data_IF_883190060058
#
_entry.id   IF_883190060058
#
_cell.length_a   1.000
_cell.length_b   1.000
_cell.length_c   1.000
_cell.angle_alpha   90.00
_cell.angle_beta   90.00
_cell.angle_gamma   90.00
#
_symmetry.space_group_name_H-M   'P 1'
#
loop_
_entity.id
_entity.type
_entity.pdbx_description
1 polymer ?
#
# COMPACT_ATOMS: atom_id res chain seq x y z
N UNK A 1 -28.92 23.87 44.52
CA UNK A 1 -28.43 25.09 45.36
C UNK A 1 -26.56 24.55 45.37
N UNK A 2 -25.79 25.82 44.63
CA UNK A 2 -24.35 25.48 44.93
C UNK A 2 -23.69 26.55 46.28
N UNK A 3 -23.37 25.32 47.27
CA UNK A 3 -23.12 25.67 48.17
C UNK A 3 -21.89 26.08 48.37
N UNK A 4 -21.00 25.89 47.20
CA UNK A 4 -19.26 26.43 47.02
C UNK A 4 -19.72 27.72 46.39
N UNK A 5 -20.36 28.08 45.49
CA UNK A 5 -20.61 29.75 45.22
C UNK A 5 -21.14 30.40 46.03
N UNK A 6 -21.54 30.13 46.87
CA UNK A 6 -22.33 30.59 47.98
C UNK A 6 -21.27 31.35 49.19
N UNK A 7 -20.28 30.48 49.46
CA UNK A 7 -19.58 30.31 50.15
C UNK A 7 -18.18 31.84 49.37
N UNK A 8 -18.14 31.40 48.19
CA UNK A 8 -17.15 32.42 47.95
C UNK A 8 -17.52 33.31 47.82
N UNK A 9 -18.99 34.20 47.13
CA UNK A 9 -19.81 35.44 47.44
C UNK A 9 -19.93 35.91 48.92
N UNK A 10 -20.17 35.08 49.35
CA UNK A 10 -19.81 35.37 51.27
C UNK A 10 -18.59 35.96 51.44
N UNK A 11 -17.60 35.52 51.19
CA UNK A 11 -15.95 36.01 51.14
C UNK A 11 -15.87 37.12 50.67
N UNK A 12 -16.21 37.29 49.45
CA UNK A 12 -15.93 38.18 48.35
C UNK A 12 -16.58 40.00 48.81
N UNK A 13 -18.14 39.69 49.50
CA UNK A 13 -18.99 40.31 50.29
C UNK A 13 -18.35 40.82 51.76
N UNK A 14 -17.89 39.95 52.23
CA UNK A 14 -17.33 40.26 53.52
C UNK A 14 -16.07 41.00 53.37
N UNK A 15 -15.09 40.70 52.49
CA UNK A 15 -14.01 41.29 52.05
C UNK A 15 -14.07 42.99 51.62
N UNK A 16 -14.79 42.98 50.94
CA UNK A 16 -15.37 44.37 50.36
C UNK A 16 -15.70 45.16 51.54
N UNK A 17 -16.76 44.76 52.23
CA UNK A 17 -16.89 45.39 53.48
C UNK A 17 -16.07 45.80 54.54
N UNK A 18 -15.23 45.01 54.40
CA UNK A 18 -14.08 45.42 55.68
C UNK A 18 -13.21 46.42 55.02
N UNK A 19 -13.34 46.83 53.52
CA UNK A 19 -12.76 47.64 52.90
C UNK A 19 -13.08 48.81 52.82
N UNK A 20 -14.64 48.52 52.94
CA UNK A 20 -15.39 50.38 52.67
C UNK A 20 -15.83 50.36 54.47
N UNK A 21 -15.44 49.82 55.45
CA UNK A 21 -15.76 50.19 56.71
C UNK A 21 -17.19 50.60 56.87
N UNK A 22 -18.01 49.45 56.31
CA UNK A 22 -19.70 49.44 56.30
C UNK A 22 -20.09 48.24 57.51
N UNK A 23 -21.27 49.04 58.12
CA UNK A 23 -22.10 47.89 59.52
C UNK A 23 -22.77 47.09 58.73
N UNK A 24 -23.12 47.32 57.91
CA UNK A 24 -24.26 46.09 56.85
C UNK A 24 -23.77 44.94 57.00
N UNK A 25 -24.89 44.19 57.24
CA UNK A 25 -25.37 42.51 57.16
C UNK A 25 -25.25 41.98 55.80
N UNK A 26 -24.76 41.19 55.41
CA UNK A 26 -24.72 40.22 54.21
C UNK A 26 -25.80 38.82 54.91
N UNK A 27 -26.81 39.36 54.09
CA UNK A 27 -28.14 38.73 54.29
C UNK A 27 -28.12 37.81 53.37
N UNK A 28 -28.22 36.54 54.09
CA UNK A 28 -28.20 35.28 52.98
C UNK A 28 -29.34 35.06 51.56
N UNK A 29 -30.73 35.82 52.02
CA UNK A 29 -32.05 36.48 51.18
C UNK A 29 -30.86 37.32 49.98
N UNK A 30 -30.29 38.34 49.91
CA UNK A 30 -28.84 38.85 49.22
C UNK A 30 -28.17 37.83 48.19
N UNK A 31 -27.49 36.67 49.10
CA UNK A 31 -26.66 35.79 48.19
C UNK A 31 -26.99 34.94 47.46
N UNK A 32 -28.63 34.42 48.08
CA UNK A 32 -29.74 33.70 47.35
C UNK A 32 -30.29 34.08 45.68
N UNK A 33 -29.95 35.36 45.95
CA UNK A 33 -30.36 36.20 44.64
C UNK A 33 -29.00 35.88 43.20
N UNK A 34 -27.40 36.17 44.24
CA UNK A 34 -26.46 36.32 43.33
C UNK A 34 -26.66 34.96 41.86
N UNK A 35 -25.85 35.24 41.13
CA UNK A 35 -25.94 34.26 39.82
C UNK A 35 -25.49 33.05 40.27
N UNK A 36 -25.76 32.02 40.06
CA UNK A 36 -25.17 30.91 40.22
C UNK A 36 -25.49 30.04 41.41
N UNK A 37 -26.10 31.01 42.40
CA UNK A 37 -25.92 29.99 43.91
C UNK A 37 -27.58 29.45 43.74
N UNK A 38 -28.23 29.84 43.72
CA UNK A 38 -30.10 28.83 43.31
C UNK A 38 -29.68 28.85 41.92
N UNK A 39 -29.37 27.57 41.58
CA UNK A 39 -29.40 26.67 40.06
C UNK A 39 -30.58 26.35 40.74
N UNK A 40 -31.68 26.36 39.76
CA UNK A 40 -32.88 25.32 39.51
C UNK A 40 -32.51 24.15 39.16
N UNK A 41 -32.30 22.96 39.81
CA UNK A 41 -31.77 21.50 39.19
C UNK A 41 -32.05 21.41 37.66
N UNK A 42 -31.30 21.82 36.99
CA UNK A 42 -31.86 20.94 35.69
C UNK A 42 -30.63 19.72 36.37
N UNK A 43 -31.62 18.68 36.46
CA UNK A 43 -31.14 17.19 36.40
C UNK A 43 -30.26 17.18 35.64
N UNK A 44 -28.77 17.18 35.38
CA UNK A 44 -28.29 16.98 34.09
C UNK A 44 -27.71 15.34 33.92
N UNK A 45 -28.35 14.91 35.03
CA UNK A 45 -28.35 13.25 35.08
C UNK A 45 -29.15 12.84 33.31
N UNK A 46 -30.32 13.69 33.08
CA UNK A 46 -31.41 12.53 32.49
C UNK A 46 -30.59 13.14 30.86
N UNK A 47 -29.63 14.35 30.36
CA UNK A 47 -29.19 14.83 29.26
C UNK A 47 -28.09 13.74 28.93
N UNK A 48 -27.20 13.47 29.97
CA UNK A 48 -25.68 12.73 29.90
C UNK A 48 -26.02 11.67 29.03
N UNK A 49 -27.29 10.78 29.80
CA UNK A 49 -27.51 9.32 29.39
C UNK A 49 -27.80 9.30 28.29
N UNK A 50 -28.94 10.39 27.77
CA UNK A 50 -28.93 10.25 26.33
C UNK A 50 -28.15 10.72 25.66
N UNK A 51 -27.31 11.77 25.78
CA UNK A 51 -26.12 12.17 25.26
C UNK A 51 -25.04 11.31 24.92
N UNK A 52 -24.60 10.25 25.86
CA UNK A 52 -23.97 8.96 25.63
C UNK A 52 -24.33 8.44 24.75
N UNK A 53 -25.81 8.03 24.80
CA UNK A 53 -26.33 6.64 23.72
C UNK A 53 -26.12 7.34 22.35
N UNK A 54 -26.41 8.75 21.95
CA UNK A 54 -26.54 8.97 20.58
C UNK A 54 -24.99 9.29 20.30
N UNK A 55 -24.23 9.66 20.66
CA UNK A 55 -22.52 9.37 20.48
C UNK A 55 -22.24 8.06 20.49
N UNK A 56 -22.82 7.29 21.04
CA UNK A 56 -22.30 5.63 21.10
C UNK A 56 -23.28 5.64 19.30
N UNK A 57 -24.46 5.47 19.33
CA UNK A 57 -24.73 5.52 17.95
C UNK A 57 -24.64 5.80 16.92
N UNK A 58 -23.92 7.31 16.57
CA UNK A 58 -23.30 7.88 16.14
C UNK A 58 -21.64 6.88 15.57
N UNK A 59 -21.30 6.50 16.61
CA UNK A 59 -19.98 6.19 16.15
C UNK A 59 -19.70 5.11 15.37
N UNK A 60 -21.53 4.05 16.06
CA UNK A 60 -21.40 2.81 15.67
C UNK A 60 -22.08 2.89 13.66
N UNK A 61 -22.81 3.80 13.51
CA UNK A 61 -23.36 4.05 12.21
C UNK A 61 -21.68 4.77 11.47
N UNK A 62 -20.97 5.40 12.06
CA UNK A 62 -20.03 6.01 11.09
C UNK A 62 -18.80 4.52 11.18
N UNK A 63 -18.46 3.98 12.22
CA UNK A 63 -17.34 2.56 12.05
C UNK A 63 -18.30 1.93 10.82
N UNK A 64 -19.35 1.52 10.92
CA UNK A 64 -19.89 0.47 10.17
C UNK A 64 -19.70 1.21 8.71
N UNK A 65 -20.08 2.31 8.09
CA UNK A 65 -19.95 3.18 6.87
C UNK A 65 -18.41 3.19 6.44
N UNK A 66 -17.36 3.12 7.61
CA UNK A 66 -15.60 2.84 7.44
C UNK A 66 -15.67 1.41 6.68
N UNK A 67 -16.45 0.15 7.64
CA UNK A 67 -16.31 -0.75 6.88
C UNK A 67 -16.53 -1.45 5.63
N UNK A 68 -18.10 -0.72 5.16
CA UNK A 68 -18.62 -0.74 4.22
C UNK A 68 -17.69 -0.26 2.85
N UNK A 69 -17.44 0.88 3.25
CA UNK A 69 -16.29 1.68 2.09
C UNK A 69 -14.38 0.54 2.31
N UNK A 70 -14.26 0.08 2.92
CA UNK A 70 -12.91 -0.33 2.89
C UNK A 70 -13.49 -1.65 2.59
N UNK A 71 -14.65 -2.38 2.49
CA UNK A 71 -15.20 -3.68 1.53
C UNK A 71 -15.41 -3.44 0.06
N UNK A 72 -15.07 -1.95 -0.11
CA UNK A 72 -15.54 -1.74 -1.70
C UNK A 72 -14.27 -1.47 -2.11
N UNK A 73 -13.53 -0.72 -1.58
CA UNK A 73 -12.43 -0.42 -2.03
C UNK A 73 -11.25 -2.03 -2.53
N UNK A 74 -11.29 -2.47 -0.67
CA UNK A 74 -10.91 -3.65 -0.84
C UNK A 74 -11.23 -4.98 -2.57
N UNK A 75 -12.45 -5.15 -2.76
CA UNK A 75 -13.61 -5.33 -3.96
C UNK A 75 -12.42 -4.54 -5.28
N UNK A 76 -12.60 -3.39 -5.10
CA UNK A 76 -11.92 -2.81 -6.96
C UNK A 76 -10.44 -2.93 -7.08
N UNK A 77 -9.89 -3.09 -5.95
CA UNK A 77 -8.08 -3.41 -5.70
C UNK A 77 -7.83 -4.59 -6.43
N UNK A 78 -8.76 -5.79 -5.68
CA UNK A 78 -8.55 -6.91 -6.18
C UNK A 78 -8.93 -7.16 -7.25
N UNK A 79 -9.67 -6.89 -7.80
CA UNK A 79 -10.12 -6.68 -9.28
C UNK A 79 -8.95 -6.16 -10.18
N UNK A 80 -8.25 -4.94 -9.50
CA UNK A 80 -7.23 -4.35 -10.37
C UNK A 80 -5.83 -5.00 -10.72
N UNK A 81 -5.69 -5.40 -9.11
CA UNK A 81 -4.24 -6.52 -9.08
C UNK A 81 -4.44 -7.75 -10.30
N UNK A 82 -5.90 -8.32 -10.61
CA UNK A 82 -6.06 -9.81 -11.17
C UNK A 82 -6.04 -9.11 -12.44
N UNK A 83 -6.78 -8.10 -12.76
CA UNK A 83 -6.06 -7.54 -14.47
C UNK A 83 -4.67 -7.41 -14.98
N UNK A 84 -3.86 -6.63 -13.70
CA UNK A 84 -2.20 -6.90 -14.07
C UNK A 84 -1.74 -7.91 -14.08
N UNK A 85 -2.25 -8.55 -12.96
CA UNK A 85 -1.65 -10.08 -13.22
C UNK A 85 -1.07 -10.92 -14.45
N UNK A 86 -2.89 -10.93 -14.80
CA UNK A 86 -3.42 -11.52 -16.66
C UNK A 86 -2.59 -10.64 -17.25
N UNK A 87 -1.95 -9.58 -17.45
CA UNK A 87 -1.52 -8.83 -18.72
C UNK A 87 0.05 -9.43 -18.17
N UNK A 88 0.49 -9.57 -17.02
CA UNK A 88 2.00 -9.66 -16.98
C UNK A 88 2.31 -11.16 -17.60
N UNK A 89 1.39 -12.12 -17.03
CA UNK A 89 1.47 -13.29 -17.34
C UNK A 89 1.03 -13.70 -19.17
N UNK A 90 0.51 -12.54 -20.00
CA UNK A 90 0.34 -12.75 -21.20
C UNK A 90 1.69 -12.00 -21.87
N UNK A 91 2.37 -11.58 -21.37
CA UNK A 91 3.63 -10.85 -21.48
C UNK A 91 4.83 -12.13 -21.47
N UNK A 92 4.47 -12.28 -20.80
CA UNK A 92 5.53 -13.95 -19.74
C UNK A 92 5.83 -14.96 -20.88
N UNK A 93 4.40 -15.58 -21.44
CA UNK A 93 3.98 -16.51 -22.26
C UNK A 93 4.78 -16.05 -23.67
N UNK A 94 4.72 -14.52 -24.02
CA UNK A 94 4.67 -13.95 -25.23
C UNK A 94 6.47 -14.12 -25.10
N UNK A 95 7.12 -13.80 -23.95
CA UNK A 95 8.65 -14.21 -23.97
C UNK A 95 8.92 -15.36 -24.12
N UNK A 96 8.30 -16.49 -23.61
CA UNK A 96 8.85 -17.95 -23.57
C UNK A 96 8.21 -18.52 -24.82
N UNK A 97 7.66 -18.29 -25.71
CA UNK A 97 7.67 -18.20 -26.98
C UNK A 97 9.12 -17.99 -27.80
N UNK A 98 8.91 -16.19 -27.66
CA UNK A 98 10.59 -15.84 -28.32
C UNK A 98 11.81 -16.48 -28.13
N UNK A 99 12.04 -16.52 -26.87
CA UNK A 99 13.28 -16.70 -26.29
C UNK A 99 14.22 -17.76 -27.15
N UNK A 100 13.40 -18.79 -27.90
CA UNK A 100 14.22 -20.05 -28.42
C UNK A 100 14.36 -19.19 -30.20
N UNK A 101 13.48 -18.37 -30.60
CA UNK A 101 13.84 -17.83 -31.82
C UNK A 101 14.88 -16.91 -31.54
N UNK A 102 15.36 -16.15 -30.32
CA UNK A 102 15.78 -15.02 -30.57
C UNK A 102 17.42 -15.81 -30.59
N UNK A 103 17.65 -16.89 -29.71
CA UNK A 103 18.89 -18.12 -30.20
C UNK A 103 19.17 -18.27 -31.15
N UNK A 104 18.22 -18.67 -32.14
CA UNK A 104 18.69 -18.76 -33.40
C UNK A 104 19.10 -17.62 -34.47
N UNK A 105 18.12 -16.63 -34.11
CA UNK A 105 18.29 -15.13 -34.72
C UNK A 105 20.09 -14.75 -34.63
N UNK A 106 20.29 -14.99 -32.87
CA UNK A 106 21.65 -14.71 -32.83
C UNK A 106 22.74 -15.49 -33.94
N UNK A 107 22.21 -17.13 -33.50
CA UNK A 107 22.92 -17.75 -34.03
C UNK A 107 23.43 -17.55 -35.95
N UNK A 108 22.28 -17.18 -36.23
CA UNK A 108 22.72 -17.28 -38.13
C UNK A 108 23.37 -15.89 -38.13
N UNK A 109 23.25 -14.46 -37.14
CA UNK A 109 23.63 -13.68 -37.48
C UNK A 109 25.48 -13.57 -36.96
N UNK A 110 25.64 -14.15 -35.73
CA UNK A 110 27.28 -14.93 -35.15
C UNK A 110 27.77 -15.04 -36.91
N UNK A 111 27.26 -15.85 -37.06
CA UNK A 111 27.89 -17.10 -38.17
C UNK A 111 27.92 -16.24 -39.31
N UNK A 112 26.84 -15.26 -39.63
CA UNK A 112 27.13 -14.33 -40.89
C UNK A 112 28.37 -13.78 -41.41
N UNK A 113 28.40 -12.99 -39.91
CA UNK A 113 29.37 -11.85 -39.00
C UNK A 113 30.96 -12.36 -38.73
N UNK A 114 30.72 -13.64 -38.73
CA UNK A 114 31.87 -14.50 -38.75
C UNK A 114 32.59 -14.45 -39.87
N UNK A 115 31.74 -14.92 -40.73
CA UNK A 115 32.24 -15.58 -42.21
C UNK A 115 32.46 -14.53 -43.06
N UNK A 116 31.74 -13.16 -42.75
CA UNK A 116 32.28 -12.28 -43.42
C UNK A 116 33.88 -11.72 -42.76
N UNK A 117 34.06 -11.33 -41.31
CA UNK A 117 35.18 -11.28 -41.34
C UNK A 117 36.36 -11.75 -41.69
N UNK A 118 36.58 -13.18 -41.55
CA UNK A 118 37.47 -14.42 -41.94
C UNK A 118 37.71 -13.89 -43.35
N UNK A 119 36.93 -13.85 -44.68
CA UNK A 119 37.09 -13.74 -45.98
C UNK A 119 38.17 -13.04 -46.23
N UNK A 120 39.00 -13.70 -46.83
CA UNK A 120 40.37 -13.20 -47.09
C UNK A 120 41.81 -13.57 -45.89
N UNK A 121 41.29 -14.27 -45.13
CA UNK A 121 42.47 -14.70 -44.27
C UNK A 121 42.15 -16.55 -44.66
N UNK A 122 43.46 -17.21 -44.28
CA UNK A 122 43.64 -18.48 -44.20
C UNK A 122 42.96 -19.03 -42.80
N UNK A 123 42.38 -18.80 -42.03
CA UNK A 123 41.66 -19.19 -40.65
C UNK A 123 40.03 -19.82 -41.16
N UNK A 124 39.94 -20.90 -40.77
CA UNK A 124 38.23 -21.52 -41.68
C UNK A 124 37.96 -21.36 -39.65
N UNK A 125 36.53 -20.90 -40.15
CA UNK A 125 35.42 -21.48 -38.95
C UNK A 125 34.82 -22.71 -39.37
N UNK A 126 35.49 -23.34 -37.54
CA UNK A 126 35.18 -24.50 -37.36
C UNK A 126 33.68 -24.31 -36.31
N UNK A 127 33.18 -25.33 -36.98
CA UNK A 127 31.18 -25.91 -36.07
C UNK A 127 31.80 -25.75 -34.71
N UNK A 128 32.82 -26.53 -33.91
CA UNK A 128 33.19 -26.61 -32.87
C UNK A 128 33.00 -25.75 -32.41
N UNK A 129 33.73 -24.28 -32.48
CA UNK A 129 34.39 -23.22 -32.44
C UNK A 129 32.57 -22.36 -32.01
N UNK A 130 31.95 -22.29 -32.96
CA UNK A 130 30.68 -21.42 -33.36
C UNK A 130 29.62 -22.40 -32.47
N UNK A 131 29.54 -23.65 -32.36
CA UNK A 131 28.55 -23.62 -31.43
C UNK A 131 28.96 -23.77 -30.02
N UNK A 132 30.02 -23.73 -29.61
CA UNK A 132 30.45 -23.59 -28.51
C UNK A 132 29.48 -21.92 -27.69
N UNK A 133 30.45 -20.71 -28.57
CA UNK A 133 29.92 -19.48 -28.78
C UNK A 133 28.19 -19.30 -28.68
N UNK A 134 27.92 -19.61 -29.49
CA UNK A 134 26.07 -20.43 -29.38
C UNK A 134 25.53 -20.70 -27.86
N UNK A 135 26.32 -21.60 -27.33
CA UNK A 135 26.18 -22.29 -26.14
C UNK A 135 26.04 -21.62 -25.00
N UNK A 136 27.39 -20.70 -25.06
CA UNK A 136 27.56 -19.76 -24.30
C UNK A 136 26.41 -18.49 -23.92
N UNK A 137 26.32 -18.22 -25.01
CA UNK A 137 24.87 -16.77 -25.15
C UNK A 137 23.60 -17.19 -24.81
N UNK A 138 23.44 -18.71 -25.30
CA UNK A 138 22.23 -19.26 -25.12
C UNK A 138 22.13 -19.84 -23.42
N UNK A 139 23.03 -19.67 -22.71
CA UNK A 139 23.67 -19.78 -20.66
C UNK A 139 23.07 -18.75 -20.21
N UNK A 140 23.61 -17.85 -21.08
CA UNK A 140 23.91 -15.92 -20.60
C UNK A 140 22.20 -15.66 -20.85
N UNK A 141 21.29 -16.00 -22.15
CA UNK A 141 20.50 -15.00 -22.23
C UNK A 141 19.16 -16.26 -21.59
N UNK A 142 19.32 -17.14 -20.75
CA UNK A 142 18.39 -18.25 -20.44
C UNK A 142 17.77 -17.74 -19.54
N UNK A 143 16.38 -17.31 -19.42
CA UNK A 143 15.50 -16.60 -18.21
C UNK A 143 14.42 -17.44 -18.03
N UNK A 144 14.49 -19.01 -18.17
CA UNK A 144 13.05 -19.95 -17.90
C UNK A 144 12.96 -20.40 -16.28
N UNK A 145 13.93 -19.83 -15.64
CA UNK A 145 14.16 -19.95 -13.77
C UNK A 145 13.64 -18.48 -13.41
N UNK A 146 13.96 -17.53 -14.14
CA UNK A 146 13.22 -16.18 -13.52
C UNK A 146 11.65 -15.80 -13.77
N UNK A 147 11.52 -16.80 -15.37
CA UNK A 147 9.81 -16.84 -15.40
C UNK A 147 8.67 -17.32 -15.05
N UNK A 148 9.68 -18.89 -14.19
CA UNK A 148 8.55 -19.76 -14.05
C UNK A 148 8.75 -19.35 -12.43
N UNK A 149 9.52 -18.74 -11.36
CA UNK A 149 9.69 -17.83 -10.57
C UNK A 149 8.60 -16.86 -10.17
N UNK A 150 8.95 -15.87 -11.03
CA UNK A 150 7.55 -14.86 -11.18
C UNK A 150 6.18 -15.64 -11.54
N UNK A 151 6.02 -16.29 -12.39
CA UNK A 151 5.07 -16.92 -12.28
C UNK A 151 4.43 -17.60 -11.08
N UNK A 152 5.41 -18.44 -10.17
CA UNK A 152 5.17 -18.49 -8.85
C UNK A 152 4.64 -17.64 -8.08
N UNK A 153 5.21 -16.43 -8.11
CA UNK A 153 5.34 -15.01 -7.13
C UNK A 153 3.88 -14.65 -7.44
N UNK A 154 3.48 -14.98 -8.74
CA UNK A 154 2.11 -14.46 -9.24
C UNK A 154 0.79 -14.97 -8.26
N UNK A 155 1.18 -16.18 -8.15
CA UNK A 155 0.09 -17.49 -7.45
C UNK A 155 0.00 -16.41 -6.31
N UNK A 156 1.38 -16.48 -5.44
CA UNK A 156 1.25 -16.24 -3.94
C UNK A 156 0.70 -14.98 -4.17
N UNK A 157 0.96 -14.19 -4.92
CA UNK A 157 0.06 -12.76 -4.70
C UNK A 157 -1.44 -12.79 -4.82
N UNK A 158 -1.99 -13.55 -5.67
CA UNK A 158 -3.11 -13.84 -5.70
C UNK A 158 -3.60 -14.64 -4.55
N UNK A 159 -3.74 -15.35 -4.08
CA UNK A 159 -4.03 -16.36 -3.01
C UNK A 159 -3.53 -15.36 -1.75
N UNK A 160 -2.53 -14.52 -1.72
CA UNK A 160 -2.58 -13.66 -0.48
C UNK A 160 -3.92 -12.49 -0.14
N UNK A 161 -4.13 -11.85 -1.21
CA UNK A 161 -5.14 -10.98 -1.55
C UNK A 161 -6.56 -11.78 -1.25
N UNK A 162 -6.86 -12.57 -1.28
CA UNK A 162 -7.93 -13.02 -1.13
C UNK A 162 -7.78 -14.13 0.83
N UNK A 163 -6.58 -13.91 1.21
CA UNK A 163 -7.06 -14.75 3.08
C UNK A 163 -7.42 -13.20 3.00
N UNK A 164 -8.07 -13.95 4.72
CA UNK A 164 -9.07 -13.26 5.72
C UNK A 164 -7.68 -12.46 6.82
N UNK A 165 -6.30 -13.01 6.73
CA UNK A 165 -5.07 -12.65 7.88
C UNK A 165 -4.95 -11.41 7.14
N UNK A 166 -3.89 -10.66 8.10
CA UNK A 166 -3.31 -9.12 7.78
C UNK A 166 -2.22 -9.99 6.91
N UNK A 167 -2.32 -9.04 5.75
CA UNK A 167 -1.05 -9.63 4.69
C UNK A 167 -0.23 -8.42 4.28
N UNK A 168 -0.12 -7.43 5.12
CA UNK A 168 0.72 -6.33 4.37
C UNK A 168 2.25 -6.66 4.23
N UNK A 169 2.95 -7.14 5.33
CA UNK A 169 4.62 -7.94 4.98
C UNK A 169 4.58 -8.83 4.16
N UNK A 170 3.58 -10.05 3.99
CA UNK A 170 4.00 -10.80 2.92
C UNK A 170 3.67 -10.39 1.53
N UNK A 171 2.62 -9.14 1.26
CA UNK A 171 2.40 -9.07 -0.09
C UNK A 171 3.87 -8.12 -0.03
N UNK A 172 4.03 -6.90 0.41
CA UNK A 172 5.43 -6.76 0.30
C UNK A 172 6.57 -7.34 0.12
N UNK A 173 6.89 -8.54 0.52
CA UNK A 173 7.93 -9.73 0.12
C UNK A 173 7.93 -10.14 -1.14
N UNK A 174 6.23 -10.64 -1.46
CA UNK A 174 5.98 -11.00 -2.66
C UNK A 174 6.23 -10.15 -3.95
N UNK A 175 6.31 -8.88 -3.67
CA UNK A 175 6.66 -7.56 -4.80
C UNK A 175 7.73 -7.94 -4.46
N UNK A 176 8.64 -7.57 -3.74
CA UNK A 176 10.14 -7.52 -3.99
C UNK A 176 10.82 -8.67 -4.71
N UNK A 177 10.27 -9.47 -4.53
CA UNK A 177 11.11 -11.01 -5.19
C UNK A 177 10.51 -10.73 -6.58
N UNK A 178 8.99 -10.59 -7.13
CA UNK A 178 8.89 -10.29 -8.46
C UNK A 178 9.98 -9.41 -9.06
N UNK A 179 9.74 -8.19 -8.06
CA UNK A 179 11.06 -7.23 -8.84
C UNK A 179 12.36 -7.55 -9.30
N UNK A 180 12.51 -8.63 -7.76
CA UNK A 180 14.06 -8.72 -8.27
C UNK A 180 14.28 -9.81 -9.10
N UNK A 181 13.22 -10.74 -9.53
CA UNK A 181 13.18 -11.86 -10.83
C UNK A 181 13.19 -11.17 -11.73
N UNK A 182 12.10 -10.21 -11.93
CA UNK A 182 12.05 -9.08 -13.24
C UNK A 182 13.69 -7.96 -13.58
N UNK A 183 14.34 -7.70 -12.23
CA UNK A 183 15.51 -7.10 -13.06
C UNK A 183 16.40 -8.25 -13.26
N UNK A 184 16.52 -9.37 -12.68
CA UNK A 184 17.67 -10.44 -13.34
C UNK A 184 17.33 -10.61 -14.83
N UNK A 185 15.57 -10.95 -15.31
CA UNK A 185 15.61 -11.10 -16.62
C UNK A 185 15.93 -10.45 -17.81
N UNK A 186 15.94 -8.79 -16.98
CA UNK A 186 16.35 -7.41 -18.06
C UNK A 186 17.21 -7.74 -18.26
N UNK A 187 18.19 -8.16 -16.85
CA UNK A 187 19.75 -7.87 -16.95
C UNK A 187 20.01 -8.93 -18.30
N UNK A 188 19.38 -9.88 -18.12
CA UNK A 188 19.76 -11.18 -19.55
C UNK A 188 19.18 -11.39 -21.11
N UNK A 189 18.09 -9.81 -20.81
CA UNK A 189 17.83 -9.61 -22.01
C UNK A 189 18.50 -8.89 -22.72
N UNK A 190 18.80 -9.83 -24.22
CA UNK A 190 19.58 -9.29 -24.99
C UNK A 190 18.94 -9.28 -26.57
N UNK A 191 17.75 -8.84 -26.51
CA UNK A 191 16.93 -8.65 -27.58
C UNK A 191 16.15 -7.57 -27.00
N UNK A 192 15.78 -6.65 -27.93
CA UNK A 192 15.11 -4.93 -27.80
C UNK A 192 13.57 -5.01 -27.18
N UNK A 193 13.11 -5.71 -28.58
CA UNK A 193 11.52 -5.98 -27.83
C UNK A 193 11.29 -6.85 -26.49
N UNK A 194 12.51 -8.38 -26.46
CA UNK A 194 12.14 -8.48 -25.30
C UNK A 194 11.97 -7.93 -23.95
N UNK A 195 13.35 -6.86 -24.12
CA UNK A 195 13.79 -5.76 -23.37
C UNK A 195 12.33 -4.75 -22.84
N UNK A 196 11.83 -4.64 -23.98
CA UNK A 196 10.56 -3.40 -24.36
C UNK A 196 9.33 -4.56 -22.98
N UNK A 197 9.57 -5.27 -23.79
CA UNK A 197 8.09 -5.85 -22.69
C UNK A 197 8.63 -6.27 -21.06
N UNK A 198 9.60 -6.53 -21.21
CA UNK A 198 10.11 -6.82 -19.59
C UNK A 198 9.87 -5.63 -19.04
N UNK A 199 10.45 -4.31 -19.32
CA UNK A 199 9.83 -2.81 -18.54
C UNK A 199 8.41 -2.30 -18.53
N UNK A 200 7.62 -2.83 -19.33
CA UNK A 200 6.31 -3.34 -19.73
C UNK A 200 5.76 -4.31 -17.86
N UNK A 201 6.24 -5.30 -17.94
CA UNK A 201 5.75 -6.16 -16.89
C UNK A 201 6.51 -5.43 -15.67
N UNK A 202 7.68 -5.07 -15.80
CA UNK A 202 8.26 -4.24 -14.32
C UNK A 202 7.34 -3.08 -14.24
N UNK A 203 6.68 -2.64 -14.36
CA UNK A 203 5.85 -1.74 -14.54
C UNK A 203 4.44 -1.51 -14.18
N UNK A 204 4.16 -2.66 -14.51
CA UNK A 204 2.85 -3.66 -14.01
C UNK A 204 3.25 -3.71 -12.41
N UNK A 205 4.62 -4.26 -12.28
CA UNK A 205 4.49 -4.90 -10.84
C UNK A 205 4.44 -3.56 -9.77
N UNK A 206 5.14 -2.42 -10.32
CA UNK A 206 5.05 -0.96 -9.52
C UNK A 206 3.90 -0.86 -9.10
N UNK A 207 2.95 -0.74 -10.40
CA UNK A 207 1.57 0.03 -10.13
C UNK A 207 0.94 -1.28 -9.06
N UNK A 208 1.46 -2.51 -8.88
CA UNK A 208 0.59 -3.17 -7.73
C UNK A 208 1.58 -3.15 -6.38
N UNK A 209 2.37 -2.33 -6.47
CA UNK A 209 3.20 -1.72 -5.39
C UNK A 209 2.54 -0.53 -5.10
N UNK A 210 2.16 0.16 -5.65
CA UNK A 210 1.58 1.62 -5.28
C UNK A 210 0.33 1.29 -4.81
N UNK A 211 -0.35 0.61 -5.85
CA UNK A 211 -1.97 0.21 -4.95
C UNK A 211 -1.87 -0.99 -3.28
N UNK A 212 -0.68 -1.64 -3.33
CA UNK A 212 -1.10 -2.55 -1.80
C UNK A 212 -0.25 -1.20 -0.95
N UNK A 213 0.31 -0.39 -1.07
CA UNK A 213 1.00 0.70 -0.33
C UNK A 213 -0.66 1.59 0.39
N UNK A 214 -0.91 1.85 -0.97
CA UNK A 214 -2.51 3.31 -0.72
C UNK A 214 -3.66 2.11 0.17
N UNK A 215 -3.16 0.77 0.59
CA UNK A 215 -4.66 0.61 1.53
C UNK A 215 -3.97 0.54 3.03
N UNK A 216 -2.74 0.80 3.06
CA UNK A 216 -2.65 0.93 4.72
C UNK A 216 -2.79 2.49 5.43
#
# INVERSE_FOLDING_TARGET
>A
MNSDRLKEYYHLLTDIKKEIGSRERVSINSLILLPGVLQKGKNSQTDKNTLLSLCISLIKEALEKMLEMRAVEGMHLAKDIEQRKEFILSILNKIETMSPIIVQEYSKRLRSRVSSLLSGTDIELTDSSLCREIAIFAERCDITEEISRLKSHLSQLQETIHSDESVGRKLDFIIQEMFRETNTMCSKANDSVMLKDLVDVKTEIEKIREQIFNIE
#
